data_IF_773381035187
#
_entry.id   IF_773381035187
#
_cell.length_a   1.000
_cell.length_b   1.000
_cell.length_c   1.000
_cell.angle_alpha   90.00
_cell.angle_beta   90.00
_cell.angle_gamma   90.00
#
_symmetry.space_group_name_H-M   'P 1'
#
loop_
_entity.id
_entity.type
_entity.pdbx_description
1 polymer ?
#
# COMPACT_ATOMS: atom_id res chain seq x y z
N UNK A 1 5.37 23.52 21.74
CA UNK A 1 6.47 22.60 20.88
C UNK A 1 5.89 23.13 19.29
N UNK A 2 6.91 23.27 18.41
CA UNK A 2 6.55 23.88 17.21
C UNK A 2 6.45 22.92 16.51
N UNK A 3 5.52 23.14 15.18
CA UNK A 3 5.33 21.63 14.32
C UNK A 3 6.75 21.38 13.82
N UNK A 4 7.47 22.28 13.35
CA UNK A 4 9.21 22.35 13.31
C UNK A 4 9.45 21.17 13.42
N UNK A 5 9.70 21.26 14.65
CA UNK A 5 10.46 20.15 15.33
C UNK A 5 10.22 18.81 15.86
N UNK A 6 9.17 18.81 15.39
CA UNK A 6 8.00 17.27 15.06
C UNK A 6 8.60 16.74 13.46
N UNK A 7 8.43 17.63 12.40
CA UNK A 7 8.56 17.69 11.45
C UNK A 7 10.12 17.03 11.44
N UNK A 8 11.00 17.87 11.96
CA UNK A 8 12.32 17.70 12.07
C UNK A 8 12.98 15.66 12.62
N UNK A 9 12.05 16.15 13.26
CA UNK A 9 12.41 14.44 14.27
C UNK A 9 11.89 13.40 13.52
N UNK A 10 10.65 13.56 12.65
CA UNK A 10 10.05 12.50 11.38
C UNK A 10 11.26 11.89 10.53
N UNK A 11 11.55 13.53 9.58
CA UNK A 11 12.57 13.22 8.78
C UNK A 11 13.79 13.03 9.18
N UNK A 12 14.63 13.26 10.31
CA UNK A 12 15.93 12.22 10.78
C UNK A 12 15.36 10.86 10.74
N UNK A 13 13.92 9.80 11.80
CA UNK A 13 13.80 8.65 11.68
C UNK A 13 13.69 8.26 10.77
N UNK A 14 12.74 9.03 9.66
CA UNK A 14 13.31 8.09 8.09
C UNK A 14 13.89 8.21 7.39
N UNK A 15 15.54 9.26 7.60
CA UNK A 15 16.38 9.64 7.44
C UNK A 15 17.66 7.49 7.51
N UNK A 16 17.47 7.86 9.03
CA UNK A 16 17.84 6.32 9.86
C UNK A 16 17.74 5.15 9.03
N UNK A 17 16.37 5.46 9.36
CA UNK A 17 16.00 3.93 8.52
C UNK A 17 16.14 3.37 7.55
N UNK A 18 16.07 5.19 6.27
CA UNK A 18 16.58 4.46 5.25
C UNK A 18 17.97 4.19 4.60
N UNK A 19 18.69 4.76 5.57
CA UNK A 19 19.94 4.48 5.68
C UNK A 19 20.49 2.82 6.13
N UNK A 20 19.73 2.41 7.37
CA UNK A 20 20.19 1.03 7.77
C UNK A 20 19.57 -0.06 6.91
N UNK A 21 18.23 -0.04 6.22
CA UNK A 21 18.26 -0.31 4.85
C UNK A 21 18.99 -0.36 3.58
N UNK A 22 19.77 1.00 3.52
CA UNK A 22 20.95 0.73 2.59
C UNK A 22 21.85 0.18 2.62
N UNK A 23 22.44 -0.22 3.90
CA UNK A 23 23.60 -0.41 4.35
C UNK A 23 23.35 -2.33 4.69
N UNK A 24 22.23 -2.79 5.58
CA UNK A 24 22.08 -3.92 5.57
C UNK A 24 21.87 -4.53 4.11
N UNK A 25 22.08 -4.05 3.10
CA UNK A 25 21.47 -4.59 1.68
C UNK A 25 23.04 -5.26 0.85
N UNK A 26 23.13 -6.64 0.73
CA UNK A 26 23.87 -7.25 0.20
C UNK A 26 24.87 -6.88 -0.95
N UNK A 27 23.97 -5.83 -1.50
CA UNK A 27 24.47 -5.39 -3.29
C UNK A 27 23.67 -4.10 -3.12
N UNK A 28 24.30 -3.27 -3.31
CA UNK A 28 24.15 -1.69 -3.74
C UNK A 28 23.06 -1.81 -4.82
N UNK A 29 21.02 -1.72 -4.35
CA UNK A 29 20.30 -2.02 -5.92
C UNK A 29 20.51 -0.76 -7.00
N UNK A 30 20.76 -1.97 -8.13
CA UNK A 30 21.09 -1.20 -9.50
C UNK A 30 19.88 -0.38 -9.92
N UNK A 31 20.04 0.58 -10.99
CA UNK A 31 18.99 1.12 -11.33
C UNK A 31 17.86 0.35 -11.55
N UNK A 32 18.06 -0.78 -12.83
CA UNK A 32 17.70 -1.46 -12.96
C UNK A 32 16.99 -2.23 -12.59
N UNK A 33 17.10 -2.98 -11.36
CA UNK A 33 16.61 -3.67 -9.78
C UNK A 33 15.34 -2.36 -9.91
N UNK A 34 15.50 -1.44 -9.60
CA UNK A 34 14.68 -0.49 -8.80
C UNK A 34 13.80 0.18 -9.91
N UNK A 35 14.13 -0.14 -10.96
CA UNK A 35 13.21 0.45 -12.16
C UNK A 35 12.02 -0.63 -12.16
N UNK A 36 12.55 -2.08 -11.70
CA UNK A 36 12.00 -3.85 -12.11
C UNK A 36 10.84 -3.48 -10.76
N UNK A 37 11.06 -3.45 -9.48
CA UNK A 37 10.25 -2.83 -8.58
C UNK A 37 9.39 -1.83 -8.51
N UNK A 38 9.88 -0.88 -9.45
CA UNK A 38 8.40 0.35 -9.54
C UNK A 38 7.71 -0.21 -10.43
N UNK A 39 7.76 -0.68 -11.73
CA UNK A 39 6.69 -1.61 -12.47
C UNK A 39 6.03 -2.54 -12.16
N UNK A 40 6.80 -3.56 -10.67
CA UNK A 40 6.16 -4.75 -10.23
C UNK A 40 4.97 -4.03 -9.20
N UNK A 41 5.55 -3.23 -8.68
CA UNK A 41 4.40 -2.40 -7.16
C UNK A 41 3.44 -1.25 -8.25
N UNK A 42 3.61 -0.42 -9.05
CA UNK A 42 3.24 0.57 -9.63
C UNK A 42 2.13 -0.46 -9.97
N UNK A 43 2.13 -2.01 -11.51
CA UNK A 43 1.20 -2.82 -11.76
C UNK A 43 0.30 -3.49 -10.82
N UNK A 44 0.88 -3.69 -9.53
CA UNK A 44 -0.36 -4.27 -8.55
C UNK A 44 -0.88 -2.97 -7.88
N UNK A 45 -0.36 -1.63 -7.63
CA UNK A 45 -1.19 -0.74 -7.27
C UNK A 45 -2.50 -0.29 -8.30
N UNK A 46 -1.97 -0.36 -10.16
CA UNK A 46 -3.32 -0.23 -11.14
C UNK A 46 -4.38 -1.38 -10.66
N UNK A 47 -3.64 -2.43 -10.61
CA UNK A 47 -4.85 -3.77 -10.42
C UNK A 47 -5.36 -4.03 -9.27
N UNK A 48 -5.35 -3.15 -8.06
CA UNK A 48 -5.51 -2.61 -7.06
C UNK A 48 -7.18 -2.12 -7.01
N UNK A 49 -6.95 -1.04 -8.34
CA UNK A 49 -8.29 -0.66 -8.61
C UNK A 49 -9.59 -0.95 -8.67
N UNK A 50 -9.38 -2.46 -9.92
CA UNK A 50 -10.80 -2.75 -9.82
C UNK A 50 -11.18 -3.65 -8.33
N UNK A 51 -9.98 -4.57 -7.77
CA UNK A 51 -9.99 -4.67 -6.28
C UNK A 51 -10.78 -4.17 -5.70
N UNK A 52 -10.47 -2.79 -5.55
CA UNK A 52 -11.17 -1.87 -4.70
C UNK A 52 -12.98 -1.33 -5.32
N UNK A 53 -12.85 -1.25 -6.67
CA UNK A 53 -14.40 -1.06 -7.00
C UNK A 53 -15.07 -2.58 -7.31
N UNK A 54 -14.84 -3.83 -7.15
CA UNK A 54 -15.01 -4.93 -7.15
C UNK A 54 -16.03 -4.85 -4.93
N UNK A 55 -14.95 -3.96 -4.12
CA UNK A 55 -15.30 -4.47 -3.03
C UNK A 55 -16.51 -4.02 -3.02
N UNK A 56 -16.68 -2.67 -3.28
CA UNK A 56 -17.76 -1.31 -3.16
C UNK A 56 -18.93 -2.30 -3.88
N UNK A 57 -18.95 -3.13 -4.67
CA UNK A 57 -20.31 -3.93 -5.61
C UNK A 57 -20.04 -4.93 -4.17
N UNK A 58 -19.38 -5.71 -3.32
CA UNK A 58 -19.72 -6.19 -2.53
C UNK A 58 -20.18 -6.33 -1.69
N UNK A 59 -20.37 -4.87 -1.20
CA UNK A 59 -20.89 -4.66 -0.09
C UNK A 59 -22.56 -3.86 -0.58
N UNK A 60 -22.88 -3.64 -1.92
CA UNK A 60 -23.93 -3.12 -2.32
C UNK A 60 -24.86 -3.89 -2.43
N UNK A 61 -24.97 -5.43 -2.68
CA UNK A 61 -25.58 -6.10 -3.01
C UNK A 61 -26.19 -6.89 -1.84
N UNK A 62 -25.53 -7.15 -0.50
CA UNK A 62 -25.95 -7.27 0.62
C UNK A 62 -27.15 -6.34 1.38
N UNK A 63 -26.53 -5.56 1.24
CA UNK A 63 -27.55 -3.94 1.25
C UNK A 63 -28.98 -3.67 0.89
N UNK A 64 -28.59 -4.06 -0.15
CA UNK A 64 -29.89 -4.10 -1.38
C UNK A 64 -31.07 -5.72 -1.46
N UNK A 65 -30.20 -6.35 -0.97
CA UNK A 65 -30.92 -7.90 -0.70
C UNK A 65 -31.05 -7.57 0.83
N UNK A 66 -31.33 -6.59 1.88
CA UNK A 66 -31.16 -6.67 3.38
C UNK A 66 -32.76 -7.65 3.92
N UNK A 67 -33.66 -6.58 2.82
CA UNK A 67 -35.24 -7.24 3.38
C UNK A 67 -35.47 -8.54 3.06
N UNK A 68 -35.34 -9.06 2.02
CA UNK A 68 -35.08 -10.34 1.82
C UNK A 68 -34.14 -11.29 2.30
N UNK A 69 -33.15 -10.87 2.85
CA UNK A 69 -32.01 -11.86 3.04
C UNK A 69 -32.60 -11.64 4.40
N UNK A 70 -33.38 -10.86 5.34
CA UNK A 70 -33.63 -10.88 7.03
C UNK A 70 -34.94 -11.67 7.06
N UNK A 71 -35.83 -11.39 6.27
CA UNK A 71 -37.40 -11.73 6.20
C UNK A 71 -36.94 -13.66 5.66
N UNK A 72 -36.19 -14.24 5.70
CA UNK A 72 -36.13 -15.77 5.82
C UNK A 72 -35.77 -16.22 7.36
N UNK A 73 -35.92 -17.30 7.59
CA UNK A 73 -35.74 -18.27 9.61
C UNK A 73 -34.35 -17.89 9.07
N UNK A 74 -33.61 -17.18 10.54
CA UNK A 74 -32.43 -17.22 10.53
C UNK A 74 -31.09 -16.29 9.96
N UNK A 75 -32.19 -15.38 8.98
CA UNK A 75 -31.55 -14.53 7.86
C UNK A 75 -30.50 -13.26 8.53
N UNK A 76 -31.71 -12.86 9.64
CA UNK A 76 -30.42 -11.55 10.57
C UNK A 76 -28.96 -12.66 10.93
N UNK A 77 -29.26 -13.70 10.98
CA UNK A 77 -27.90 -13.90 11.70
C UNK A 77 -27.14 -14.72 10.36
N UNK A 78 -27.84 -14.82 9.18
CA UNK A 78 -27.01 -15.09 8.28
C UNK A 78 -25.82 -14.03 7.57
N UNK A 79 -27.06 -12.66 7.60
CA UNK A 79 -26.43 -11.40 6.96
C UNK A 79 -25.44 -11.29 7.83
N UNK A 80 -25.17 -11.07 9.42
CA UNK A 80 -24.49 -10.39 10.05
C UNK A 80 -23.21 -11.43 9.88
N UNK A 81 -23.01 -12.74 9.54
CA UNK A 81 -21.84 -13.72 8.93
C UNK A 81 -21.37 -13.13 7.54
N UNK A 82 -22.69 -13.12 6.94
CA UNK A 82 -21.78 -12.36 5.30
C UNK A 82 -21.21 -11.06 5.71
N UNK A 83 -21.56 -10.14 6.28
CA UNK A 83 -21.13 -8.95 6.19
C UNK A 83 -19.51 -9.06 7.51
N UNK A 84 -19.36 -9.97 8.47
CA UNK A 84 -18.31 -9.78 8.82
C UNK A 84 -17.45 -10.41 8.44
N UNK A 85 -17.62 -11.06 7.18
CA UNK A 85 -16.56 -11.80 6.75
C UNK A 85 -16.12 -11.57 5.87
N UNK A 86 -16.97 -10.27 4.64
CA UNK A 86 -16.61 -9.02 4.00
C UNK A 86 -15.92 -7.99 4.56
N UNK A 87 -16.16 -7.80 5.73
CA UNK A 87 -14.42 -6.72 6.59
C UNK A 87 -13.93 -7.59 6.83
N UNK A 88 -13.73 -8.75 7.07
CA UNK A 88 -12.16 -9.12 6.96
C UNK A 88 -11.51 -9.54 6.06
N UNK A 89 -12.20 -9.82 5.11
CA UNK A 89 -11.33 -9.65 3.12
C UNK A 89 -10.72 -8.64 3.33
N UNK A 90 -12.03 -7.79 3.27
CA UNK A 90 -11.23 -6.22 3.13
C UNK A 90 -10.84 -6.12 3.56
N UNK A 91 -10.79 -5.92 4.86
CA UNK A 91 -9.14 -5.20 5.93
C UNK A 91 -7.99 -5.96 5.53
N UNK A 92 -8.15 -7.24 4.68
CA UNK A 92 -6.86 -7.94 4.56
C UNK A 92 -6.17 -7.30 2.85
N UNK A 93 -7.30 -6.80 2.41
CA UNK A 93 -6.79 -6.59 1.00
C UNK A 93 -6.70 -5.19 1.12
N UNK A 94 -7.04 -4.39 1.97
CA UNK A 94 -6.55 -2.90 2.67
C UNK A 94 -5.44 -3.31 2.86
N UNK A 95 -4.82 -4.07 3.59
CA UNK A 95 -3.44 -4.21 4.41
C UNK A 95 -2.16 -4.43 3.36
N UNK A 96 -2.42 -5.61 2.37
CA UNK A 96 -1.81 -5.79 1.46
C UNK A 96 -1.66 -4.56 0.21
N UNK A 97 -2.53 -3.90 0.05
CA UNK A 97 -2.54 -2.34 -0.56
C UNK A 97 -1.81 -1.38 -0.06
N UNK A 98 -1.97 -1.17 1.47
CA UNK A 98 -1.06 0.02 2.17
C UNK A 98 0.49 -0.94 1.96
N UNK A 99 0.51 -1.77 2.16
CA UNK A 99 1.99 -2.27 1.82
C UNK A 99 2.72 -1.85 0.79
N UNK A 100 1.61 -2.24 -0.45
CA UNK A 100 2.15 -2.43 -1.89
C UNK A 100 2.54 -0.86 -2.28
N UNK A 101 1.68 -0.05 -1.92
CA UNK A 101 1.86 1.54 -2.37
C UNK A 101 3.27 1.99 -1.63
N UNK A 102 3.23 1.35 -0.20
CA UNK A 102 4.88 2.16 0.36
C UNK A 102 5.56 1.27 -0.38
N UNK A 103 5.61 0.54 -0.45
CA UNK A 103 7.01 -0.35 -1.50
C UNK A 103 7.19 0.32 -2.69
N UNK A 104 6.01 0.53 -3.25
CA UNK A 104 6.39 1.37 -4.27
C UNK A 104 6.88 2.97 -4.42
N UNK A 105 6.38 3.76 -3.17
CA UNK A 105 7.04 4.81 -2.88
C UNK A 105 8.26 4.90 -2.53
N UNK A 106 8.74 3.83 -1.73
CA UNK A 106 9.78 3.65 -1.49
C UNK A 106 11.08 3.27 -3.01
N UNK A 107 10.53 2.48 -3.61
CA UNK A 107 10.78 2.32 -4.82
C UNK A 107 11.46 3.43 -5.52
N UNK A 108 10.63 4.34 -5.76
CA UNK A 108 10.59 5.71 -6.42
C UNK A 108 11.40 6.68 -5.50
N UNK A 109 10.94 6.92 -4.40
CA UNK A 109 12.74 7.57 -3.69
C UNK A 109 14.08 6.89 -3.61
N UNK A 110 14.40 4.90 -3.92
CA UNK A 110 15.28 4.50 -4.26
C UNK A 110 15.70 5.12 -5.65
N UNK A 111 14.89 5.70 -6.78
CA UNK A 111 15.38 5.79 -8.17
C UNK A 111 16.06 7.13 -8.28
N UNK A 112 15.29 7.95 -7.65
CA UNK A 112 15.51 9.58 -7.27
C UNK A 112 16.61 9.66 -6.95
N UNK A 113 17.18 8.72 -5.51
CA UNK A 113 18.92 8.92 -4.99
C UNK A 113 19.54 8.45 -5.83
N UNK A 114 19.13 7.43 -6.53
CA UNK A 114 20.60 6.66 -7.46
C UNK A 114 20.33 7.41 -9.02
N UNK A 115 19.72 8.30 -9.38
CA UNK A 115 19.55 9.37 -10.40
C UNK A 115 20.69 10.49 -10.48
N UNK A 116 19.90 11.70 -9.00
CA UNK A 116 20.80 12.33 -8.34
C UNK A 116 22.14 12.14 -7.99
N UNK A 117 22.68 11.03 -7.70
CA UNK A 117 23.42 10.46 -7.54
C UNK A 117 24.52 10.37 -8.58
N UNK A 118 23.92 9.43 -9.95
CA UNK A 118 24.29 9.65 -11.61
C UNK A 118 24.70 10.68 -11.79
N UNK A 119 23.85 11.80 -11.52
CA UNK A 119 24.43 13.54 -12.42
C UNK A 119 25.49 13.82 -11.72
N UNK A 120 25.50 13.69 -10.17
CA UNK A 120 26.87 14.28 -9.33
C UNK A 120 27.67 13.60 -9.79
N UNK A 121 28.02 12.79 -10.12
CA UNK A 121 29.21 11.80 -10.47
C UNK A 121 29.54 12.10 -12.22
N UNK A 122 28.75 12.69 -12.63
CA UNK A 122 29.03 13.07 -14.27
C UNK A 122 29.01 14.08 -14.34
N UNK A 123 29.37 15.08 -13.08
CA UNK A 123 29.97 16.60 -12.99
C UNK A 123 31.06 16.63 -12.19
N UNK A 124 31.75 15.50 -12.28
CA UNK A 124 33.12 15.37 -11.96
C UNK A 124 34.33 15.30 -13.27
#
# INVERSE_FOLDING_TARGET
MSHSEDLERRLKKELKRNITIVESSRSRPTEAMIQQRIRQYGDACFDAEDTIRQARYQYGNPRQDRPDICNRRGGVYHYLVMLRQLNIKHREQKKDLISTMELFKLANEWYEILVTVGDVDEMK
#
